data_IF_940835402583
#
_entry.id   IF_940835402583
#
_cell.length_a   1.000
_cell.length_b   1.000
_cell.length_c   1.000
_cell.angle_alpha   90.00
_cell.angle_beta   90.00
_cell.angle_gamma   90.00
#
_symmetry.space_group_name_H-M   'P 1'
#
loop_
_entity.id
_entity.type
_entity.pdbx_description
1 polymer ?
#
# COMPACT_ATOMS: atom_id res chain seq x y z
N UNK A 1 -40.05 49.53 -52.75
CA UNK A 1 -39.98 48.58 -53.22
C UNK A 1 -38.93 48.04 -53.45
N UNK A 2 -38.42 47.29 -52.27
CA UNK A 2 -36.51 46.41 -51.99
C UNK A 2 -37.19 45.65 -51.19
N UNK A 3 -37.50 44.31 -51.89
CA UNK A 3 -36.44 42.96 -51.47
C UNK A 3 -36.85 42.74 -49.90
N UNK A 4 -37.52 41.82 -49.85
CA UNK A 4 -37.80 40.84 -48.75
C UNK A 4 -36.74 39.33 -48.74
N UNK A 5 -36.16 39.54 -49.59
CA UNK A 5 -35.21 38.57 -50.19
C UNK A 5 -33.91 38.71 -49.34
N UNK A 6 -33.38 39.79 -48.66
CA UNK A 6 -32.24 40.07 -48.20
C UNK A 6 -31.84 40.20 -47.16
N UNK A 7 -33.17 39.51 -46.01
CA UNK A 7 -33.65 39.14 -44.50
C UNK A 7 -33.63 38.16 -44.55
N UNK A 8 -33.30 37.24 -45.13
CA UNK A 8 -33.41 35.60 -44.88
C UNK A 8 -32.43 35.23 -44.59
N UNK A 9 -30.97 35.56 -45.61
CA UNK A 9 -29.85 35.39 -45.20
C UNK A 9 -28.45 35.32 -44.35
N UNK A 10 -29.45 36.44 -43.26
CA UNK A 10 -28.92 36.92 -42.39
C UNK A 10 -28.44 36.05 -40.93
N UNK A 11 -29.57 35.46 -40.63
CA UNK A 11 -30.34 34.41 -39.58
C UNK A 11 -29.77 32.92 -39.83
N UNK A 12 -28.76 32.75 -40.20
CA UNK A 12 -28.23 31.35 -40.30
C UNK A 12 -26.55 31.55 -39.73
N UNK A 13 -26.09 32.89 -39.11
CA UNK A 13 -24.57 32.96 -38.78
C UNK A 13 -24.21 33.05 -37.69
N UNK A 14 -25.64 33.12 -36.48
CA UNK A 14 -25.74 32.96 -35.36
C UNK A 14 -25.99 31.72 -34.25
N UNK A 15 -25.89 30.67 -35.04
CA UNK A 15 -25.50 29.40 -34.20
C UNK A 15 -24.72 28.60 -34.45
N UNK A 16 -23.30 28.88 -34.95
CA UNK A 16 -22.49 28.02 -34.78
C UNK A 16 -21.70 28.29 -33.20
N UNK A 17 -22.72 27.41 -31.95
CA UNK A 17 -22.11 27.23 -30.62
C UNK A 17 -20.76 26.56 -31.00
N UNK A 18 -20.18 26.81 -30.74
CA UNK A 18 -18.53 26.56 -30.27
C UNK A 18 -18.74 25.45 -29.86
N UNK A 19 -18.94 24.15 -30.03
CA UNK A 19 -18.67 22.68 -29.11
C UNK A 19 -17.48 22.86 -27.64
N UNK A 20 -17.38 23.73 -26.96
CA UNK A 20 -16.29 23.60 -25.95
C UNK A 20 -15.94 22.06 -25.77
N UNK A 21 -14.64 21.42 -26.35
CA UNK A 21 -14.45 20.35 -26.44
C UNK A 21 -14.40 20.16 -24.51
N UNK A 22 -15.14 18.58 -24.21
CA UNK A 22 -15.59 18.13 -22.87
C UNK A 22 -14.23 18.52 -21.71
N UNK A 23 -13.78 19.03 -21.25
CA UNK A 23 -12.54 19.37 -20.23
C UNK A 23 -12.31 18.18 -20.44
N UNK A 24 -10.87 18.08 -20.86
CA UNK A 24 -9.74 17.10 -20.83
C UNK A 24 -9.23 16.71 -19.78
N UNK A 25 -10.05 15.50 -19.12
CA UNK A 25 -9.98 15.18 -17.11
C UNK A 25 -8.21 14.81 -17.00
N UNK A 26 -7.13 15.60 -18.08
CA UNK A 26 -6.02 15.75 -17.31
C UNK A 26 -5.46 16.62 -16.75
N UNK A 27 -6.19 17.58 -15.48
CA UNK A 27 -5.80 17.83 -14.48
C UNK A 27 -4.60 16.88 -14.51
N UNK A 28 -2.85 17.09 -14.28
CA UNK A 28 -1.78 16.38 -14.41
C UNK A 28 -1.88 16.05 -12.76
N UNK A 29 -1.95 14.55 -12.79
CA UNK A 29 -2.39 13.92 -11.59
C UNK A 29 -0.95 13.72 -10.78
N UNK A 30 -1.20 14.52 -9.80
CA UNK A 30 0.21 14.79 -9.14
C UNK A 30 0.29 13.86 -7.85
N UNK A 31 1.58 13.14 -7.85
CA UNK A 31 1.62 11.93 -7.10
C UNK A 31 1.62 12.20 -5.59
N UNK A 32 1.97 13.84 -5.41
CA UNK A 32 2.17 14.53 -4.18
C UNK A 32 0.04 14.67 -3.96
N UNK A 33 -0.27 14.67 -4.01
CA UNK A 33 -1.99 14.53 -4.50
C UNK A 33 -2.25 13.84 -3.81
N UNK A 34 -1.91 12.10 -4.40
CA UNK A 34 -2.07 11.24 -4.33
C UNK A 34 -2.03 10.79 -2.86
N UNK A 35 -0.31 11.13 -2.25
CA UNK A 35 0.40 10.79 -0.91
C UNK A 35 -0.60 11.84 0.09
N UNK A 36 -0.76 12.97 -0.39
CA UNK A 36 -1.64 13.66 0.61
C UNK A 36 -3.19 13.03 0.63
N UNK A 37 -4.04 12.25 0.02
CA UNK A 37 -5.32 12.25 0.08
C UNK A 37 -5.13 10.71 0.92
N UNK A 38 -4.24 9.78 0.50
CA UNK A 38 -3.33 8.54 1.16
C UNK A 38 -3.69 8.78 2.79
N UNK A 39 -2.87 9.99 2.87
CA UNK A 39 -2.53 10.42 4.48
C UNK A 39 -3.88 10.52 5.26
N UNK A 40 -4.77 11.59 4.70
CA UNK A 40 -5.82 12.21 5.20
C UNK A 40 -6.90 10.82 5.48
N UNK A 41 -6.77 9.77 4.66
CA UNK A 41 -7.29 8.26 4.64
C UNK A 41 -6.88 7.14 5.52
N UNK A 42 -4.97 7.62 6.13
CA UNK A 42 -4.96 7.08 7.52
C UNK A 42 -3.70 5.73 6.76
N UNK A 43 -3.30 5.98 5.35
CA UNK A 43 -2.37 5.25 4.28
C UNK A 43 -1.26 5.96 4.51
N UNK A 44 -0.46 5.45 4.36
CA UNK A 44 1.02 6.12 3.63
C UNK A 44 1.46 5.36 1.93
N UNK A 45 1.85 6.64 1.40
CA UNK A 45 2.25 5.71 -0.10
C UNK A 45 3.71 4.64 0.56
N UNK A 46 3.54 4.12 0.44
CA UNK A 46 5.31 3.17 0.69
C UNK A 46 5.83 3.13 -0.32
N UNK A 47 5.49 3.67 -1.71
CA UNK A 47 6.63 3.56 -2.84
C UNK A 47 6.02 3.82 -4.69
N UNK A 48 6.73 3.79 -5.47
CA UNK A 48 5.84 3.94 -6.95
C UNK A 48 6.99 3.73 -7.83
N UNK A 49 6.64 2.77 -8.59
CA UNK A 49 7.26 2.08 -9.84
C UNK A 49 6.56 2.65 -11.48
N UNK A 50 7.58 2.80 -12.05
CA UNK A 50 7.26 2.21 -13.44
C UNK A 50 7.19 0.87 -13.81
N UNK A 51 6.68 0.05 -14.04
CA UNK A 51 6.25 -1.21 -14.73
C UNK A 51 6.97 -1.65 -16.17
N UNK A 52 7.92 -1.94 -16.49
CA UNK A 52 8.13 -2.20 -18.02
C UNK A 52 7.41 -3.60 -18.24
N UNK A 53 6.08 -3.25 -19.32
CA UNK A 53 5.97 -5.15 -19.82
C UNK A 53 7.11 -5.64 -19.63
N UNK A 54 6.88 -6.24 -19.64
CA UNK A 54 8.81 -8.04 -19.62
C UNK A 54 8.09 -8.47 -20.74
N UNK A 55 6.62 -8.66 -20.97
CA UNK A 55 6.05 -9.93 -21.77
C UNK A 55 5.03 -9.44 -23.18
N UNK A 56 5.06 -8.01 -23.47
CA UNK A 56 4.68 -7.46 -24.29
C UNK A 56 2.90 -7.14 -24.35
N UNK A 57 2.46 -7.90 -23.50
CA UNK A 57 1.11 -7.97 -22.65
C UNK A 57 0.38 -7.08 -22.71
N UNK A 58 -0.33 -6.28 -23.55
CA UNK A 58 -1.35 -5.01 -22.96
C UNK A 58 -1.64 -4.57 -22.03
N UNK A 59 -1.96 -5.23 -20.76
CA UNK A 59 -2.39 -5.39 -19.72
C UNK A 59 -1.63 -4.89 -18.33
N UNK A 60 -0.18 -5.15 -18.55
CA UNK A 60 0.60 -4.68 -17.12
C UNK A 60 0.49 -3.13 -17.02
N UNK A 61 0.40 -2.58 -15.82
CA UNK A 61 0.06 -1.27 -15.84
C UNK A 61 1.39 -0.64 -15.88
N UNK A 62 1.36 0.97 -16.36
CA UNK A 62 2.74 1.52 -16.45
C UNK A 62 3.10 2.00 -15.33
N UNK A 63 2.49 2.47 -14.26
CA UNK A 63 3.01 2.97 -13.13
C UNK A 63 2.16 2.52 -11.80
N UNK A 64 2.66 1.67 -10.71
CA UNK A 64 2.38 0.93 -9.74
C UNK A 64 2.88 1.91 -8.58
N UNK A 65 1.45 2.41 -7.69
CA UNK A 65 1.61 2.84 -6.56
C UNK A 65 0.97 2.42 -5.10
N UNK A 66 2.38 2.03 -4.50
CA UNK A 66 1.85 0.80 -3.32
C UNK A 66 1.46 1.75 -2.07
N UNK A 67 0.39 1.54 -1.44
CA UNK A 67 -0.07 1.86 -0.23
C UNK A 67 -0.26 1.16 0.85
N UNK A 68 0.31 1.81 1.60
CA UNK A 68 0.10 0.69 3.22
C UNK A 68 0.09 1.57 4.66
N UNK A 69 0.05 0.73 5.88
CA UNK A 69 -0.20 1.30 7.03
C UNK A 69 1.14 2.05 7.85
N UNK A 70 0.53 3.30 8.28
CA UNK A 70 1.32 4.33 8.88
C UNK A 70 1.17 4.49 10.17
N UNK A 71 1.74 5.83 10.17
CA UNK A 71 1.17 5.92 12.08
C UNK A 71 -0.22 6.43 12.46
N UNK A 72 -0.75 7.01 11.27
CA UNK A 72 -1.94 7.28 11.35
C UNK A 72 -3.34 6.09 11.02
N UNK A 73 -3.06 5.32 10.31
CA UNK A 73 -3.39 3.92 9.91
C UNK A 73 -4.53 3.69 11.48
N UNK A 74 -4.08 3.14 12.88
CA UNK A 74 -4.68 3.06 13.53
C UNK A 74 -5.59 3.47 14.51
N UNK A 75 -5.56 5.02 14.68
CA UNK A 75 -6.90 6.09 15.16
C UNK A 75 -7.48 6.25 14.28
N UNK A 76 -7.70 5.41 12.78
CA UNK A 76 -8.47 5.47 11.72
C UNK A 76 -9.40 4.60 11.58
N UNK A 77 -8.77 3.20 11.56
CA UNK A 77 -9.25 2.29 11.41
C UNK A 77 -10.07 1.71 12.88
N UNK A 78 -9.71 1.62 13.73
CA UNK A 78 -10.17 1.47 14.96
C UNK A 78 -11.28 2.11 15.13
N UNK A 79 -12.11 3.41 14.73
CA UNK A 79 -13.09 3.95 14.74
C UNK A 79 -13.53 3.55 13.43
N UNK A 80 -13.63 2.72 12.63
CA UNK A 80 -14.30 2.76 11.18
C UNK A 80 -15.19 1.55 11.28
N UNK A 81 -16.16 1.39 10.52
CA UNK A 81 -17.37 0.14 10.87
C UNK A 81 -16.40 -0.58 10.56
N UNK A 82 -15.75 -1.25 9.75
CA UNK A 82 -15.24 -2.71 9.55
C UNK A 82 -14.19 -2.88 11.37
N UNK A 83 -13.56 -1.61 11.80
CA UNK A 83 -12.90 -2.02 12.93
C UNK A 83 -13.72 -2.18 14.07
N UNK A 84 -14.83 -2.04 13.91
CA UNK A 84 -16.06 -1.98 14.98
C UNK A 84 -16.91 -2.84 15.09
N UNK A 85 -17.72 -3.91 13.62
CA UNK A 85 -18.68 -4.43 13.26
C UNK A 85 -18.07 -6.12 13.88
N UNK A 86 -16.80 -5.98 14.10
CA UNK A 86 -16.61 -7.61 14.37
C UNK A 86 -16.91 -8.96 13.54
N UNK A 87 -16.69 -8.66 12.05
CA UNK A 87 -16.84 -9.41 11.07
C UNK A 87 -15.32 -9.67 10.78
N UNK A 88 -15.19 -11.29 10.29
CA UNK A 88 -14.21 -11.28 9.58
C UNK A 88 -13.46 -10.34 8.79
N UNK A 89 -12.00 -10.64 8.73
CA UNK A 89 -10.99 -9.77 7.78
C UNK A 89 -10.98 -8.14 7.75
N UNK A 90 -11.36 -7.84 9.29
CA UNK A 90 -11.88 -6.69 8.95
C UNK A 90 -10.79 -5.21 8.21
N UNK A 91 -9.34 -5.58 8.73
CA UNK A 91 -8.38 -4.47 7.86
C UNK A 91 -8.61 -4.62 6.38
N UNK A 92 -9.20 -6.27 5.83
CA UNK A 92 -8.81 -6.43 4.35
C UNK A 92 -9.97 -5.71 3.78
N UNK A 93 -11.24 -6.20 4.10
CA UNK A 93 -12.39 -5.03 4.06
C UNK A 93 -12.07 -3.05 4.05
N UNK A 94 -11.87 -3.06 5.10
CA UNK A 94 -11.13 -1.70 5.24
C UNK A 94 -10.56 -0.85 3.66
N UNK A 95 -9.32 -2.10 4.09
CA UNK A 95 -8.58 -1.50 2.78
C UNK A 95 -8.90 -1.62 1.12
N UNK A 96 -9.62 -2.67 0.93
CA UNK A 96 -10.78 -2.59 -0.24
C UNK A 96 -12.06 -1.47 -0.50
N UNK A 97 -12.28 -0.56 0.79
CA UNK A 97 -13.02 0.57 0.74
C UNK A 97 -12.43 1.74 0.56
N UNK A 98 -11.13 1.93 1.22
CA UNK A 98 -10.19 3.34 1.51
C UNK A 98 -9.39 2.92 0.01
N UNK A 99 -8.76 2.10 -0.26
CA UNK A 99 -7.84 2.22 -1.61
C UNK A 99 -8.62 2.35 -2.69
N UNK A 100 -9.94 1.47 -2.75
CA UNK A 100 -11.05 1.65 -4.05
C UNK A 100 -11.23 2.92 -4.42
N UNK A 101 -11.81 3.69 -2.92
CA UNK A 101 -12.25 5.41 -2.87
C UNK A 101 -11.18 6.18 -3.50
N UNK A 102 -9.71 6.08 -3.51
CA UNK A 102 -8.92 6.54 -3.53
C UNK A 102 -8.63 6.41 -5.02
N UNK A 103 -8.10 4.99 -5.60
CA UNK A 103 -8.78 4.68 -7.02
C UNK A 103 -9.48 5.09 -8.11
N UNK A 104 -10.52 5.80 -7.66
CA UNK A 104 -11.98 6.21 -7.97
C UNK A 104 -11.24 7.80 -8.03
N UNK A 105 -10.80 8.46 -6.91
CA UNK A 105 -10.51 9.25 -7.29
C UNK A 105 -9.32 10.23 -8.18
N UNK A 106 -8.48 9.30 -8.20
CA UNK A 106 -7.38 9.73 -9.31
C UNK A 106 -6.98 8.21 -10.66
N UNK A 107 -8.70 7.97 -10.77
CA UNK A 107 -8.81 7.39 -11.99
C UNK A 107 -7.60 6.14 -12.55
N UNK A 108 -7.46 5.37 -11.19
CA UNK A 108 -6.59 4.07 -11.08
C UNK A 108 -7.30 2.88 -10.62
N UNK A 109 -6.69 1.71 -11.49
CA UNK A 109 -7.44 0.54 -10.48
C UNK A 109 -6.63 0.10 -9.46
N UNK A 110 -7.33 -1.11 -8.99
CA UNK A 110 -6.93 -1.46 -7.64
C UNK A 110 -6.22 -3.12 -7.94
N UNK A 111 -5.38 -3.41 -7.19
CA UNK A 111 -4.91 -4.66 -6.76
C UNK A 111 -4.57 -4.76 -5.03
N UNK A 112 -4.81 -6.28 -4.84
CA UNK A 112 -4.40 -6.50 -2.91
C UNK A 112 -4.19 -7.70 -2.57
N UNK A 113 -3.04 -7.40 -1.89
CA UNK A 113 -2.46 -8.80 -1.64
C UNK A 113 -3.39 -10.21 -1.47
N UNK A 114 -4.32 -10.04 -0.93
CA UNK A 114 -5.64 -11.27 -0.75
C UNK A 114 -6.21 -11.27 -2.37
N UNK A 115 -5.75 -10.72 -3.61
CA UNK A 115 -6.30 -11.07 -4.59
C UNK A 115 -5.56 -12.21 -5.35
N UNK A 116 -6.55 -13.49 -5.52
CA UNK A 116 -5.57 -14.48 -5.88
C UNK A 116 -6.59 -15.91 -5.62
N UNK A 117 -5.75 -16.79 -6.31
CA UNK A 117 -4.96 -17.29 -7.09
C UNK A 117 -5.10 -16.72 -8.85
N UNK A 118 -4.52 -16.13 -9.95
CA UNK A 118 -2.99 -15.68 -9.33
C UNK A 118 -2.72 -14.29 -8.54
N UNK A 119 -1.86 -14.24 -7.74
CA UNK A 119 -2.01 -13.63 -6.77
C UNK A 119 -0.59 -12.25 -7.79
N UNK A 120 -0.95 -11.14 -6.84
CA UNK A 120 -0.34 -9.63 -7.92
C UNK A 120 1.39 -10.24 -7.30
N UNK A 121 1.94 -9.57 -8.16
CA UNK A 121 3.29 -9.30 -7.75
C UNK A 121 3.89 -8.52 -7.00
N UNK A 122 3.59 -8.56 -5.59
CA UNK A 122 3.66 -7.03 -4.72
C UNK A 122 4.86 -7.29 -4.37
N UNK A 123 5.72 -8.56 -3.95
CA UNK A 123 7.56 -8.22 -3.86
C UNK A 123 7.44 -7.96 -5.00
N UNK A 124 7.76 -7.71 -6.33
CA UNK A 124 8.32 -7.60 -7.37
C UNK A 124 8.12 -6.18 -7.27
N UNK A 125 6.76 -5.46 -7.33
CA UNK A 125 6.50 -4.12 -7.12
C UNK A 125 7.32 -3.07 -6.11
N UNK A 126 7.05 -4.27 -5.00
CA UNK A 126 7.82 -3.23 -3.59
C UNK A 126 9.12 -2.80 -3.86
N UNK A 127 10.23 -4.04 -4.21
CA UNK A 127 11.26 -4.09 -4.67
C UNK A 127 12.06 -3.02 -5.77
N UNK A 128 10.81 -2.76 -6.77
CA UNK A 128 11.24 -1.86 -8.01
C UNK A 128 11.01 -0.09 -7.35
N UNK A 129 10.14 0.06 -6.46
CA UNK A 129 10.19 1.21 -5.66
C UNK A 129 11.37 1.85 -5.15
N UNK A 130 12.73 0.76 -5.07
CA UNK A 130 13.90 1.76 -4.15
C UNK A 130 13.25 1.72 -2.64
N UNK A 131 13.05 1.58 -2.09
CA UNK A 131 11.89 1.94 -0.99
C UNK A 131 11.93 0.63 -0.09
N UNK A 132 12.27 -0.25 -0.42
CA UNK A 132 12.03 -1.76 0.09
C UNK A 132 13.41 -2.51 -0.05
N UNK A 133 13.68 -3.06 0.71
CA UNK A 133 14.96 -3.91 0.69
C UNK A 133 14.91 -5.24 1.00
N UNK A 134 16.18 -6.11 1.26
CA UNK A 134 16.19 -7.30 1.99
C UNK A 134 16.56 -7.21 3.53
N UNK A 135 16.24 -7.41 4.26
CA UNK A 135 16.71 -7.54 5.46
C UNK A 135 17.82 -8.58 5.75
N UNK A 136 18.53 -8.43 7.06
CA UNK A 136 19.67 -9.63 7.59
C UNK A 136 18.71 -11.26 8.20
N UNK A 137 16.88 -10.72 8.06
CA UNK A 137 16.72 -12.10 8.37
C UNK A 137 15.92 -12.60 7.80
N UNK A 138 16.15 -11.83 5.86
CA UNK A 138 15.41 -12.33 4.85
C UNK A 138 13.95 -11.74 4.80
N UNK A 139 12.99 -11.28 5.50
CA UNK A 139 12.22 -10.55 5.45
C UNK A 139 12.34 -9.01 4.92
N UNK A 140 11.28 -8.29 3.98
CA UNK A 140 11.59 -7.16 3.17
C UNK A 140 11.79 -5.50 4.65
N UNK A 141 12.26 -4.92 4.29
CA UNK A 141 12.45 -3.91 5.18
C UNK A 141 11.95 -2.36 4.51
N UNK A 142 11.34 -1.62 5.07
CA UNK A 142 11.18 -0.22 4.09
C UNK A 142 12.00 1.14 4.79
N UNK A 143 12.37 1.41 4.33
CA UNK A 143 13.24 2.61 4.95
C UNK A 143 12.39 3.84 5.50
N UNK A 144 10.96 4.02 5.95
CA UNK A 144 10.59 4.71 6.74
C UNK A 144 9.70 3.49 8.00
N UNK A 145 9.19 2.64 7.70
CA UNK A 145 8.22 1.98 8.64
C UNK A 145 8.75 0.30 9.04
N UNK A 146 10.17 0.36 8.56
CA UNK A 146 11.21 -1.05 9.10
C UNK A 146 10.63 -2.19 8.75
N UNK A 147 10.73 -2.89 9.19
CA UNK A 147 10.09 -4.14 9.40
C UNK A 147 8.42 -4.60 9.46
N UNK A 148 7.94 -3.31 9.81
CA UNK A 148 6.55 -2.66 10.00
C UNK A 148 6.01 -2.84 8.56
N UNK A 149 6.19 -3.41 7.75
CA UNK A 149 5.68 -2.84 6.64
C UNK A 149 3.92 -4.12 6.80
N UNK A 150 3.34 -3.44 6.22
CA UNK A 150 1.57 -3.77 6.15
C UNK A 150 1.27 -3.16 5.02
N UNK A 151 1.07 -3.77 3.75
CA UNK A 151 0.98 -3.10 2.23
C UNK A 151 -0.77 -3.63 2.33
N UNK A 152 -1.75 -2.20 1.84
CA UNK A 152 -2.81 -2.27 1.99
C UNK A 152 -3.58 -2.50 0.60
N UNK A 153 -2.71 -2.30 -0.67
CA UNK A 153 -2.66 -2.65 -2.19
C UNK A 153 -2.57 -1.56 -2.78
N UNK A 154 -2.36 -1.49 -4.09
CA UNK A 154 -1.61 -1.19 -5.01
C UNK A 154 -2.69 -0.08 -5.68
N UNK A 155 -2.54 1.11 -6.42
CA UNK A 155 -3.24 1.82 -7.27
C UNK A 155 -2.34 1.14 -8.58
N UNK A 156 -3.14 1.01 -9.78
CA UNK A 156 -2.36 0.71 -11.49
C UNK A 156 -3.06 2.12 -12.25
N UNK A 157 -2.25 2.67 -12.66
CA UNK A 157 -2.46 3.34 -13.65
C UNK A 157 -1.73 2.90 -15.12
N UNK A 158 -2.49 3.17 -16.02
CA UNK A 158 -2.32 3.04 -17.55
C UNK A 158 -1.35 3.42 -17.90
N UNK A 159 -1.12 4.69 -17.52
CA UNK A 159 -0.15 5.86 -18.11
C UNK A 159 0.78 5.99 -17.10
N UNK A 160 2.28 6.32 -17.56
CA UNK A 160 3.52 7.07 -16.59
C UNK A 160 2.98 8.11 -16.13
N UNK A 161 3.07 8.25 -14.62
CA UNK A 161 2.75 9.15 -14.19
C UNK A 161 4.16 10.04 -13.33
N UNK A 162 4.70 11.38 -12.76
CA UNK A 162 5.67 11.39 -12.61
C UNK A 162 5.70 11.33 -10.65
N UNK A 163 6.87 10.24 -11.11
CA UNK A 163 6.76 10.02 -9.11
C UNK A 163 8.35 10.31 -8.89
N UNK A 164 8.10 10.42 -7.81
CA UNK A 164 9.29 10.80 -6.94
C UNK A 164 11.09 9.76 -7.39
N UNK A 165 11.67 10.57 -7.22
CA UNK A 165 12.98 9.43 -7.55
C UNK A 165 13.54 8.93 -6.36
N UNK A 166 13.40 7.53 -6.07
CA UNK A 166 13.91 7.36 -4.53
C UNK A 166 15.22 6.58 -5.06
N UNK A 167 16.31 7.08 -4.66
CA UNK A 167 18.12 6.61 -4.52
C UNK A 167 18.66 6.41 -3.44
N UNK A 168 17.85 5.47 -2.45
CA UNK A 168 18.03 5.29 -1.04
C UNK A 168 18.78 4.30 -0.68
N UNK A 169 19.75 4.08 -0.07
CA UNK A 169 20.67 2.79 0.43
C UNK A 169 19.63 2.10 1.74
N UNK A 170 20.19 0.83 1.58
CA UNK A 170 19.47 -0.16 2.31
C UNK A 170 19.25 0.50 4.17
N UNK A 171 18.62 0.59 4.60
CA UNK A 171 18.49 1.28 5.82
C UNK A 171 19.45 -0.06 7.14
N UNK A 172 19.41 -1.30 6.27
CA UNK A 172 20.55 -2.24 6.84
C UNK A 172 21.70 -2.23 6.68
N UNK A 173 22.68 -1.14 5.80
CA UNK A 173 23.84 -0.96 5.44
C UNK A 173 24.40 -0.85 7.14
N UNK A 174 24.17 0.00 7.49
CA UNK A 174 24.79 0.98 8.57
C UNK A 174 24.16 0.34 9.78
N UNK A 175 23.35 -0.81 10.17
CA UNK A 175 22.58 -1.43 11.31
C UNK A 175 23.17 -2.18 11.69
N UNK A 176 23.24 -2.20 13.15
CA UNK A 176 24.21 -3.25 14.05
C UNK A 176 22.96 -4.86 13.97
N UNK A 177 21.96 -4.73 13.07
CA UNK A 177 21.21 -5.73 12.62
C UNK A 177 20.57 -6.17 14.12
N UNK A 178 19.93 -6.05 15.13
CA UNK A 178 18.89 -6.26 16.43
C UNK A 178 18.48 -7.29 15.99
N UNK A 179 18.05 -7.47 15.02
CA UNK A 179 16.64 -8.47 14.24
C UNK A 179 17.11 -9.77 14.47
N UNK A 180 18.53 -9.87 14.41
CA UNK A 180 18.89 -11.18 14.02
C UNK A 180 19.18 -11.96 15.44
N UNK A 181 18.75 -11.41 16.29
CA UNK A 181 19.33 -12.01 17.40
C UNK A 181 18.06 -11.96 18.79
N UNK A 182 16.98 -11.43 18.30
CA UNK A 182 16.24 -11.13 19.43
C UNK A 182 14.74 -12.01 19.31
N UNK A 183 15.02 -12.86 18.29
CA UNK A 183 13.56 -14.06 18.20
C UNK A 183 13.95 -15.14 19.20
N UNK A 184 12.96 -14.88 20.47
CA UNK A 184 13.52 -15.99 21.76
C UNK A 184 13.90 -17.56 20.77
N UNK A 185 12.90 -18.00 19.67
CA UNK A 185 13.17 -19.37 19.20
C UNK A 185 14.35 -19.13 17.64
N UNK A 186 15.03 -18.41 17.56
CA UNK A 186 15.98 -18.08 16.49
C UNK A 186 14.89 -18.20 15.46
N UNK A 187 13.29 -18.54 15.16
CA UNK A 187 12.95 -18.92 14.00
C UNK A 187 13.11 -17.67 12.98
N UNK A 188 13.60 -16.70 13.07
CA UNK A 188 14.14 -15.29 12.43
C UNK A 188 15.57 -15.08 12.76
N UNK A 189 16.60 -15.38 11.97
CA UNK A 189 17.99 -15.44 12.11
C UNK A 189 18.87 -15.21 10.94
N UNK A 190 19.95 -14.83 11.28
CA UNK A 190 20.72 -13.86 9.77
C UNK A 190 20.80 -15.37 9.14
N UNK A 191 20.51 -15.25 7.79
CA UNK A 191 21.26 -15.91 6.90
C UNK A 191 20.59 -17.36 6.43
N UNK A 192 19.42 -17.66 7.33
CA UNK A 192 18.62 -18.79 7.35
C UNK A 192 17.04 -17.89 7.21
N UNK A 193 16.43 -19.37 6.27
CA UNK A 193 15.02 -19.11 5.76
C UNK A 193 14.49 -19.29 7.29
N UNK A 194 13.06 -18.09 7.31
CA UNK A 194 12.19 -18.28 8.37
C UNK A 194 11.40 -19.56 8.31
N UNK A 195 11.86 -19.78 10.07
CA UNK A 195 11.69 -21.09 10.80
C UNK A 195 10.21 -20.74 11.14
N UNK A 196 8.72 -20.93 10.12
CA UNK A 196 7.48 -20.52 10.45
C UNK A 196 6.65 -21.21 11.89
N UNK A 197 7.11 -22.99 11.42
CA UNK A 197 6.68 -23.83 12.62
C UNK A 197 7.35 -23.59 14.05
N UNK A 198 8.44 -23.13 13.96
CA UNK A 198 9.18 -22.92 15.52
C UNK A 198 8.45 -21.98 15.87
N UNK A 199 8.04 -20.78 15.07
CA UNK A 199 7.78 -19.79 15.26
C UNK A 199 5.96 -19.95 16.02
N UNK A 200 5.42 -20.75 15.07
CA UNK A 200 3.87 -21.18 15.61
C UNK A 200 3.85 -21.67 16.58
N UNK A 201 4.88 -22.69 17.16
CA UNK A 201 5.26 -23.43 17.98
C UNK A 201 5.21 -22.84 19.58
N UNK A 202 6.11 -21.53 19.65
CA UNK A 202 6.55 -20.79 20.22
C UNK A 202 5.14 -19.62 20.60
N UNK A 203 4.34 -18.86 19.44
CA UNK A 203 3.43 -18.37 19.74
C UNK A 203 2.24 -19.20 20.72
N UNK A 204 2.11 -20.37 20.70
CA UNK A 204 1.05 -21.05 21.44
C UNK A 204 1.55 -21.23 22.69
N UNK A 205 2.92 -20.73 22.95
CA UNK A 205 3.29 -20.88 24.84
C UNK A 205 2.89 -19.53 25.43
N UNK A 206 2.80 -19.63 26.95
CA UNK A 206 2.99 -18.49 28.00
C UNK A 206 4.04 -17.99 27.56
N UNK A 207 5.11 -17.66 26.98
CA UNK A 207 6.56 -17.11 26.82
C UNK A 207 6.07 -16.58 25.54
N UNK A 208 5.51 -17.18 24.54
CA UNK A 208 5.29 -16.63 23.12
C UNK A 208 3.93 -15.45 23.22
N UNK A 209 2.95 -15.08 24.46
CA UNK A 209 1.91 -13.97 24.42
C UNK A 209 2.47 -12.65 24.15
N UNK A 210 4.17 -12.91 24.79
CA UNK A 210 4.30 -11.17 24.47
C UNK A 210 4.31 -10.83 22.33
N UNK A 211 4.59 -11.92 22.11
CA UNK A 211 4.90 -11.72 20.80
C UNK A 211 3.81 -11.56 20.08
N UNK A 212 2.41 -12.32 20.74
CA UNK A 212 0.75 -12.17 20.32
C UNK A 212 0.41 -10.71 20.61
N UNK A 213 0.73 -9.98 21.69
CA UNK A 213 0.27 -8.93 22.19
C UNK A 213 0.76 -7.68 21.66
N UNK A 214 2.07 -7.65 21.67
CA UNK A 214 3.09 -6.86 21.46
C UNK A 214 3.50 -6.53 19.75
N UNK A 215 3.72 -7.91 18.87
CA UNK A 215 4.18 -8.27 17.93
C UNK A 215 4.95 -8.60 18.13
N UNK A 216 6.09 -9.30 17.22
CA UNK A 216 7.28 -9.88 16.87
C UNK A 216 8.22 -9.34 17.60
N UNK A 217 9.64 -9.73 18.30
CA UNK A 217 10.17 -9.75 18.68
C UNK A 217 11.60 -8.84 17.74
N UNK A 218 11.98 -9.27 16.71
CA UNK A 218 12.60 -9.29 15.54
C UNK A 218 12.05 -8.01 14.73
N UNK A 219 11.17 -7.80 14.50
CA UNK A 219 10.09 -6.68 13.91
C UNK A 219 10.67 -5.64 14.82
N UNK A 220 9.78 -6.03 16.06
CA UNK A 220 10.31 -3.84 17.32
C UNK A 220 12.02 -4.36 17.51
N UNK A 221 12.48 -4.97 17.14
CA UNK A 221 13.96 -4.58 17.30
C UNK A 221 14.69 -3.80 16.27
N UNK A 222 13.94 -3.70 14.86
CA UNK A 222 14.45 -2.98 14.13
C UNK A 222 14.34 -1.30 14.31
N UNK A 223 15.30 -0.46 14.53
CA UNK A 223 15.35 0.39 14.69
C UNK A 223 14.27 1.60 13.50
N UNK A 224 14.49 1.20 12.64
CA UNK A 224 13.22 1.98 11.40
C UNK A 224 12.03 1.64 11.74
N UNK A 225 11.46 0.12 12.53
CA UNK A 225 10.25 -0.20 12.78
C UNK A 225 9.30 1.18 13.36
N UNK A 226 10.15 1.94 14.24
CA UNK A 226 10.16 2.87 15.03
C UNK A 226 9.46 4.00 14.76
N UNK A 227 9.46 4.32 13.11
CA UNK A 227 8.83 5.09 12.47
C UNK A 227 7.31 4.43 11.45
N UNK A 228 6.92 3.20 12.35
CA UNK A 228 5.60 2.68 11.86
C UNK A 228 4.69 3.24 12.90
N UNK A 229 4.91 3.82 14.26
CA UNK A 229 4.16 3.97 15.14
C UNK A 229 3.20 3.30 15.66
N UNK A 230 2.94 2.00 15.54
CA UNK A 230 2.60 0.43 15.67
C UNK A 230 2.19 0.62 17.11
N UNK A 231 0.93 0.68 17.90
CA UNK A 231 0.13 0.48 18.87
C UNK A 231 0.42 -1.10 19.12
N UNK A 232 0.11 -1.52 20.64
CA UNK A 232 0.49 -2.97 20.74
C UNK A 232 -1.16 -3.12 20.06
N UNK A 233 -2.21 -2.74 20.46
CA UNK A 233 -3.69 -3.40 19.99
C UNK A 233 -3.40 -3.47 18.75
N UNK A 234 -2.61 -2.87 17.69
CA UNK A 234 -2.79 -3.10 16.31
C UNK A 234 -1.95 -4.04 15.81
N UNK A 235 -0.95 -4.35 17.01
CA UNK A 235 0.52 -5.64 16.55
C UNK A 235 -0.43 -6.69 17.32
N UNK A 236 -1.37 -6.98 18.01
CA UNK A 236 -2.18 -7.85 18.27
C UNK A 236 -2.76 -8.28 17.49
N UNK A 237 -3.71 -7.42 16.49
CA UNK A 237 -4.83 -7.56 15.73
C UNK A 237 -3.74 -8.44 14.33
N UNK A 238 -2.71 -8.31 14.17
CA UNK A 238 -2.02 -8.20 13.09
C UNK A 238 -1.49 -9.91 13.37
N UNK A 239 -1.08 -9.70 14.50
CA UNK A 239 -0.48 -11.00 14.79
C UNK A 239 -1.56 -12.39 15.00
N UNK A 240 -2.83 -12.19 15.68
CA UNK A 240 -3.91 -13.09 15.53
C UNK A 240 -4.53 -13.33 13.92
N UNK A 241 -4.36 -12.65 12.93
CA UNK A 241 -4.41 -12.57 11.73
C UNK A 241 -3.25 -13.88 11.03
N UNK A 242 -2.03 -14.00 11.75
CA UNK A 242 -0.70 -14.54 11.56
C UNK A 242 -1.11 -15.51 12.09
N UNK A 243 -1.09 -15.91 13.26
CA UNK A 243 -1.05 -16.69 13.98
C UNK A 243 -2.63 -17.06 14.46
N UNK A 244 -3.92 -17.34 14.10
CA UNK A 244 -5.25 -17.65 14.27
C UNK A 244 -5.18 -18.80 15.22
N UNK A 245 -5.38 -18.40 16.64
CA UNK A 245 -5.45 -19.48 18.15
C UNK A 245 -6.65 -20.74 17.14
N UNK A 246 -6.16 -21.81 17.59
CA UNK A 246 -7.03 -22.96 17.16
C UNK A 246 -7.97 -22.76 18.17
N UNK A 247 -9.53 -22.44 17.65
CA UNK A 247 -10.70 -22.55 18.41
C UNK A 247 -10.83 -24.04 19.00
N UNK A 248 -10.72 -23.83 20.15
CA UNK A 248 -11.33 -25.11 20.60
C UNK A 248 -12.33 -25.78 20.42
#
# INVERSE_FOLDING_TARGET
MRNAAQRQQNLWYCHAQAEHPPPTRHSAMSYRALEKAAQNAGLITMGAAHIQSQTGVADDPATVVLVGTGADFWPIFSTSEEGQDGHPHPVDRWSKRIVGTLADQFDATTAYPSDGPPYPPFISWALKTNRFFLSPVGMMVHDTVGLMISIRGALLFDTEIAIPTADLASPCTACKAPCTTTCPVGALSAGAAYNVTACHSYLDTSEGQSCMSQGCHARRACPVSAGACRTDAQSALHMKAFHPCATP
#
